data_IF_291760665162
#
_entry.id   IF_291760665162
#
_cell.length_a   1.000
_cell.length_b   1.000
_cell.length_c   1.000
_cell.angle_alpha   90.00
_cell.angle_beta   90.00
_cell.angle_gamma   90.00
#
_symmetry.space_group_name_H-M   'P 1'
#
loop_
_entity.id
_entity.type
_entity.pdbx_description
1 polymer ?
#
# COMPACT_ATOMS: atom_id res chain seq x y z
N UNK A 1 -6.12 32.59 -7.24
CA UNK A 1 -7.03 31.98 -7.25
C UNK A 1 -6.53 30.68 -8.16
N UNK A 2 -6.45 29.23 -7.02
CA UNK A 2 -6.02 28.02 -7.53
C UNK A 2 -6.19 27.92 -8.73
N UNK A 3 -5.70 27.45 -9.94
CA UNK A 3 -5.11 26.94 -11.38
C UNK A 3 -6.60 25.90 -11.07
N UNK A 4 -7.32 25.71 -11.77
CA UNK A 4 -8.37 24.55 -11.88
C UNK A 4 -7.72 23.43 -12.34
N UNK A 5 -6.25 22.84 -13.10
CA UNK A 5 -5.42 22.35 -13.38
C UNK A 5 -4.65 21.73 -12.18
N UNK A 6 -3.97 22.57 -11.04
CA UNK A 6 -4.00 21.98 -9.97
C UNK A 6 -5.01 21.15 -9.00
N UNK A 7 -6.43 21.48 -9.02
CA UNK A 7 -6.83 21.45 -8.33
C UNK A 7 -7.55 19.82 -8.67
N UNK A 8 -7.70 20.04 -10.23
CA UNK A 8 -7.84 18.35 -10.82
C UNK A 8 -6.79 17.59 -10.67
N UNK A 9 -5.95 17.91 -10.45
CA UNK A 9 -4.26 17.06 -10.18
C UNK A 9 -4.41 16.61 -9.09
N UNK A 10 -4.76 17.39 -7.83
CA UNK A 10 -5.00 16.72 -6.25
C UNK A 10 -6.22 15.72 -6.42
N UNK A 11 -7.13 16.19 -6.97
CA UNK A 11 -8.47 15.14 -7.15
C UNK A 11 -8.21 13.73 -7.90
N UNK A 12 -7.30 13.98 -8.63
CA UNK A 12 -6.19 12.79 -9.41
C UNK A 12 -5.84 11.87 -8.55
N UNK A 13 -5.06 12.57 -7.83
CA UNK A 13 -4.48 11.81 -6.86
C UNK A 13 -5.12 11.30 -5.92
N UNK A 14 -5.91 11.90 -5.03
CA UNK A 14 -6.88 10.90 -4.47
C UNK A 14 -7.84 10.04 -5.27
N UNK A 15 -8.31 10.13 -6.37
CA UNK A 15 -8.60 8.95 -6.85
C UNK A 15 -7.65 7.53 -6.90
N UNK A 16 -6.28 8.32 -7.24
CA UNK A 16 -5.63 6.76 -7.07
C UNK A 16 -5.37 6.20 -5.82
N UNK A 17 -5.37 7.11 -4.85
CA UNK A 17 -5.62 6.41 -3.57
C UNK A 17 -6.42 5.52 -3.43
N UNK A 18 -7.38 6.53 -3.48
CA UNK A 18 -9.10 5.01 -3.40
C UNK A 18 -8.64 3.58 -4.79
N UNK A 19 -8.19 3.83 -5.84
CA UNK A 19 -7.68 2.98 -6.19
C UNK A 19 -6.84 1.67 -5.23
N UNK A 20 -5.94 2.17 -5.03
CA UNK A 20 -4.94 1.89 -4.19
C UNK A 20 -5.19 0.82 -3.32
N UNK A 21 -6.46 1.01 -2.42
CA UNK A 21 -7.24 0.79 -1.42
C UNK A 21 -7.91 -0.49 -1.88
N UNK A 22 -8.69 -0.01 -2.54
CA UNK A 22 -9.63 -0.93 -3.34
C UNK A 22 -8.29 -2.65 -3.70
N UNK A 23 -7.09 -1.95 -4.82
CA UNK A 23 -6.02 -3.24 -4.95
C UNK A 23 -5.69 -3.80 -3.66
N UNK A 24 -5.33 -3.17 -2.97
CA UNK A 24 -5.17 -3.84 -1.08
C UNK A 24 -6.35 -5.22 -1.11
N UNK A 25 -7.65 -3.99 -0.93
CA UNK A 25 -8.63 -5.02 -0.88
C UNK A 25 -8.69 -6.44 -1.69
N UNK A 26 -8.67 -6.41 -3.07
CA UNK A 26 -8.48 -7.57 -3.40
C UNK A 26 -7.51 -8.46 -3.40
N UNK A 27 -6.19 -7.79 -3.26
CA UNK A 27 -5.33 -8.75 -2.96
C UNK A 27 -5.06 -9.33 -1.68
N UNK A 28 -6.09 -9.25 -0.21
CA UNK A 28 -6.40 -9.56 0.49
C UNK A 28 -7.25 -11.19 0.78
N UNK A 29 -8.10 -10.30 -0.58
CA UNK A 29 -9.55 -11.40 -0.33
C UNK A 29 -9.25 -12.64 -1.46
N UNK A 30 -7.92 -12.16 -2.37
CA UNK A 30 -7.66 -13.21 -3.14
C UNK A 30 -6.52 -14.70 -2.14
N UNK A 31 -5.75 -13.70 -1.18
CA UNK A 31 -4.96 -14.59 -0.72
C UNK A 31 -5.79 -14.98 0.40
N UNK A 32 -7.33 -14.67 0.46
CA UNK A 32 -7.83 -15.59 1.62
C UNK A 32 -8.57 -16.84 0.75
N UNK A 33 -8.65 -16.60 -0.06
CA UNK A 33 -9.59 -17.50 -1.46
C UNK A 33 -8.28 -18.56 -1.39
N UNK A 34 -7.42 -18.26 -2.17
CA UNK A 34 -6.01 -19.01 -2.21
C UNK A 34 -5.84 -19.64 -0.62
N UNK A 35 -5.59 -19.58 0.52
CA UNK A 35 -5.70 -20.22 1.66
C UNK A 35 -6.84 -20.93 1.60
N UNK A 36 -7.92 -21.15 1.31
CA UNK A 36 -8.90 -22.03 1.59
C UNK A 36 -8.84 -23.06 0.52
N UNK A 37 -7.89 -22.98 -0.64
CA UNK A 37 -7.57 -24.25 -1.32
C UNK A 37 -6.56 -25.40 -0.39
N UNK A 38 -5.99 -24.69 0.45
CA UNK A 38 -4.75 -25.59 1.36
C UNK A 38 -6.02 -27.09 1.65
N UNK A 39 -5.08 -27.96 1.76
CA UNK A 39 -3.87 -28.18 1.51
C UNK A 39 -3.00 -28.39 0.24
N UNK A 40 -4.10 -28.44 -0.65
CA UNK A 40 -3.87 -28.02 -2.36
C UNK A 40 -3.95 -27.30 -2.66
N UNK A 41 -2.76 -26.00 -2.58
CA UNK A 41 -3.10 -25.03 -2.62
C UNK A 41 -3.05 -24.09 -4.37
N UNK A 42 -4.11 -23.75 -5.07
CA UNK A 42 -3.91 -23.43 -6.49
C UNK A 42 -2.80 -22.20 -6.45
N UNK A 43 -2.15 -22.62 -6.92
CA UNK A 43 -1.13 -21.80 -7.06
C UNK A 43 -0.63 -20.70 -8.01
N UNK A 44 -1.29 -21.90 -9.68
CA UNK A 44 -1.72 -20.69 -10.47
C UNK A 44 -2.51 -20.05 -10.47
N UNK A 45 -3.81 -19.92 -10.30
CA UNK A 45 -4.99 -19.03 -10.28
C UNK A 45 -3.89 -18.12 -8.97
N UNK A 46 -3.99 -17.96 -7.85
CA UNK A 46 -2.50 -17.21 -7.46
C UNK A 46 -1.84 -16.48 -7.88
N UNK A 47 -0.74 -16.79 -8.63
CA UNK A 47 0.33 -16.05 -9.16
C UNK A 47 -0.56 -15.29 -10.42
N UNK A 48 -1.31 -15.62 -10.74
CA UNK A 48 -2.26 -14.54 -12.16
C UNK A 48 -2.57 -13.66 -11.58
N UNK A 49 -2.92 -13.44 -9.89
CA UNK A 49 -3.81 -12.41 -9.35
C UNK A 49 -2.45 -11.52 -8.86
N UNK A 50 -1.84 -12.61 -8.36
CA UNK A 50 -0.22 -11.61 -7.92
C UNK A 50 0.44 -10.66 -8.67
N UNK A 51 0.33 -11.08 -9.97
CA UNK A 51 0.73 -10.35 -10.83
C UNK A 51 -0.09 -9.41 -11.50
N UNK A 52 -1.56 -9.47 -11.81
CA UNK A 52 -2.45 -8.49 -12.10
C UNK A 52 -2.31 -7.25 -10.88
N UNK A 53 -2.92 -7.59 -9.57
CA UNK A 53 -1.95 -6.75 -8.31
C UNK A 53 -1.09 -5.80 -8.58
N UNK A 54 0.08 -6.69 -8.86
CA UNK A 54 1.71 -5.86 -9.01
C UNK A 54 1.43 -4.75 -9.68
N UNK A 55 1.00 -5.49 -10.95
CA UNK A 55 0.37 -4.39 -12.55
C UNK A 55 -0.15 -3.02 -11.89
N UNK A 56 -1.31 -3.61 -11.21
CA UNK A 56 -2.16 -2.15 -10.58
C UNK A 56 -1.14 -1.09 -9.46
N UNK A 57 -1.02 -1.74 -8.81
CA UNK A 57 0.08 -0.90 -8.18
C UNK A 57 1.05 -0.51 -8.97
N UNK A 58 1.75 -0.77 -9.86
CA UNK A 58 2.99 -0.56 -10.99
C UNK A 58 2.39 0.69 -11.63
N UNK A 59 1.38 0.50 -11.87
CA UNK A 59 0.59 1.70 -12.50
C UNK A 59 -0.04 3.05 -11.97
N UNK A 60 -0.76 2.89 -10.95
CA UNK A 60 -0.52 3.91 -9.95
C UNK A 60 0.13 4.66 -9.48
N UNK A 61 1.49 3.94 -8.73
CA UNK A 61 2.85 4.62 -8.63
C UNK A 61 3.40 5.55 -9.94
N UNK A 62 3.30 4.48 -11.05
CA UNK A 62 3.88 5.88 -11.44
C UNK A 62 3.05 6.83 -11.71
N UNK A 63 1.71 7.02 -11.95
CA UNK A 63 1.00 8.29 -12.20
C UNK A 63 1.22 9.33 -10.74
N UNK A 64 1.31 8.55 -10.10
CA UNK A 64 1.40 9.40 -8.13
C UNK A 64 2.62 10.27 -8.58
N UNK A 65 4.28 9.34 -9.00
CA UNK A 65 5.42 9.73 -9.41
C UNK A 65 5.15 11.25 -10.75
N UNK A 66 3.93 10.90 -11.74
CA UNK A 66 4.00 11.95 -12.85
C UNK A 66 3.61 13.39 -11.86
N UNK A 67 2.40 13.19 -10.74
CA UNK A 67 1.62 14.30 -10.56
C UNK A 67 2.91 14.68 -9.51
N UNK A 68 4.04 14.20 -8.57
CA UNK A 68 4.95 14.72 -7.61
C UNK A 68 5.45 15.04 -8.59
N UNK A 69 6.27 14.83 -9.69
CA UNK A 69 6.88 15.87 -11.19
C UNK A 69 6.31 17.31 -11.10
N UNK A 70 4.76 17.24 -11.70
CA UNK A 70 4.39 18.07 -11.83
C UNK A 70 3.84 19.07 -10.64
N UNK A 71 3.46 18.73 -9.74
CA UNK A 71 3.70 19.29 -8.34
C UNK A 71 4.86 20.25 -8.12
N UNK A 72 5.86 20.11 -8.25
CA UNK A 72 7.47 20.23 -7.91
C UNK A 72 7.67 21.41 -9.68
N UNK A 73 7.19 20.61 -10.83
CA UNK A 73 7.96 21.91 -11.62
C UNK A 73 6.69 22.73 -12.08
N UNK A 74 5.74 22.48 -12.38
CA UNK A 74 4.58 23.52 -13.09
C UNK A 74 4.39 24.53 -12.13
N UNK A 75 4.02 23.84 -10.43
CA UNK A 75 3.03 24.20 -10.08
C UNK A 75 3.78 24.74 -8.73
N UNK A 76 5.25 24.67 -8.53
CA UNK A 76 6.34 25.76 -7.45
C UNK A 76 5.95 25.16 -6.32
N UNK A 77 5.15 24.08 -6.19
CA UNK A 77 4.77 23.07 -4.87
C UNK A 77 5.71 22.30 -4.58
N UNK A 78 7.05 22.24 -4.12
CA UNK A 78 8.15 21.49 -3.78
C UNK A 78 7.24 20.79 -2.52
N UNK A 79 6.95 21.42 -1.30
CA UNK A 79 6.63 20.75 -0.18
C UNK A 79 5.16 19.76 -0.22
N UNK A 80 4.64 20.02 -1.38
CA UNK A 80 3.82 18.66 -1.85
C UNK A 80 3.96 17.93 -2.60
N UNK A 81 4.99 17.78 -3.15
CA UNK A 81 5.89 16.96 -4.35
C UNK A 81 6.76 16.01 -3.12
N UNK A 82 7.49 16.64 -2.11
CA UNK A 82 8.21 15.69 -0.53
C UNK A 82 7.52 15.40 0.12
N UNK A 83 6.23 15.68 0.40
CA UNK A 83 5.16 14.74 1.12
C UNK A 83 4.50 13.58 0.16
N UNK A 84 4.50 13.83 -1.00
CA UNK A 84 4.17 12.87 -1.81
C UNK A 84 5.64 11.55 -2.23
N UNK A 85 6.55 12.18 -1.90
CA UNK A 85 7.57 11.05 -1.88
C UNK A 85 7.78 10.22 -0.31
N UNK A 86 7.27 11.32 0.53
CA UNK A 86 7.27 10.58 1.98
C UNK A 86 6.15 8.98 1.84
N UNK A 87 5.12 9.89 1.02
CA UNK A 87 4.05 8.59 0.95
C UNK A 87 4.15 7.56 0.06
N UNK A 88 4.70 7.52 -0.83
CA UNK A 88 5.27 6.41 -1.92
C UNK A 88 6.20 5.25 -1.17
N UNK A 89 7.10 5.91 -0.30
CA UNK A 89 8.15 5.07 0.48
C UNK A 89 7.24 4.88 1.44
N UNK A 90 5.76 5.09 2.25
CA UNK A 90 5.53 4.13 2.84
C UNK A 90 4.49 3.13 2.89
N UNK A 91 3.84 3.76 1.01
CA UNK A 91 3.14 2.75 0.45
C UNK A 91 4.03 1.32 0.10
N UNK A 92 5.12 1.59 -0.08
CA UNK A 92 6.12 0.69 -0.52
C UNK A 92 6.65 -0.29 0.75
N UNK A 93 7.14 0.51 1.96
CA UNK A 93 6.91 -0.33 3.26
C UNK A 93 5.81 -1.54 3.77
N UNK A 94 4.48 -0.46 3.60
CA UNK A 94 2.87 -1.22 3.76
C UNK A 94 2.99 -2.16 2.62
N UNK A 95 3.44 -2.57 1.28
CA UNK A 95 3.51 -3.55 0.19
C UNK A 95 4.10 -4.21 0.78
N UNK A 96 5.50 -4.57 1.09
CA UNK A 96 6.43 -5.21 1.41
C UNK A 96 6.06 -6.04 3.05
N UNK A 97 5.59 -5.24 4.08
CA UNK A 97 4.58 -5.88 5.04
C UNK A 97 3.21 -6.66 4.91
N UNK A 98 2.77 -6.34 3.95
CA UNK A 98 1.76 -6.75 3.49
C UNK A 98 1.94 -8.44 3.05
N UNK A 99 3.03 -8.12 1.75
CA UNK A 99 3.23 -9.63 1.62
C UNK A 99 3.87 -10.44 2.63
N UNK A 100 4.70 -9.91 3.63
CA UNK A 100 5.05 -10.44 4.46
C UNK A 100 4.13 -11.16 5.51
N UNK A 101 3.33 -10.56 5.58
CA UNK A 101 1.80 -11.00 6.83
C UNK A 101 0.86 -12.15 5.79
N UNK A 102 1.25 -12.28 4.48
CA UNK A 102 0.44 -13.11 3.65
C UNK A 102 1.29 -14.26 3.72
N UNK A 103 2.66 -14.76 3.44
CA UNK A 103 3.49 -15.73 3.71
C UNK A 103 3.37 -16.19 5.56
N UNK A 104 3.28 -15.70 6.49
CA UNK A 104 3.47 -16.05 7.93
C UNK A 104 1.55 -16.47 8.24
N UNK A 105 1.00 -16.07 7.39
CA UNK A 105 -0.34 -16.14 7.37
C UNK A 105 -0.74 -17.83 6.81
N UNK A 106 0.40 -17.65 5.52
CA UNK A 106 0.25 -19.65 4.69
C UNK A 106 1.50 -20.41 5.86
N UNK A 107 2.46 -19.79 6.68
CA UNK A 107 2.72 -20.66 7.20
C UNK A 107 2.45 -21.36 8.73
N UNK A 108 1.42 -20.19 9.66
CA UNK A 108 0.74 -20.80 10.34
C UNK A 108 -0.27 -21.61 10.15
N UNK A 109 -1.23 -21.94 8.73
CA UNK A 109 -2.25 -22.81 8.29
C UNK A 109 -1.01 -24.23 8.23
N UNK A 110 -0.10 -24.14 7.41
CA UNK A 110 0.49 -25.15 7.32
C UNK A 110 1.25 -25.54 9.17
N UNK A 111 1.27 -24.81 9.31
CA UNK A 111 2.21 -25.34 10.74
C UNK A 111 1.50 -25.30 12.00
N UNK A 112 0.24 -25.45 11.99
CA UNK A 112 -0.92 -24.62 13.72
C UNK A 112 -0.58 -25.17 14.77
N UNK A 113 0.98 -25.82 14.86
CA UNK A 113 1.71 -26.39 16.42
C UNK A 113 2.62 -24.71 16.62
N UNK A 114 2.85 -25.06 15.65
CA UNK A 114 4.26 -23.19 15.75
C UNK A 114 3.64 -21.68 16.09
N UNK A 115 3.47 -21.85 17.36
CA UNK A 115 3.02 -20.60 18.52
C UNK A 115 3.84 -19.25 17.72
N UNK A 116 5.26 -19.51 17.43
CA UNK A 116 6.14 -18.58 16.53
C UNK A 116 5.33 -17.34 15.42
N UNK A 117 4.74 -18.50 15.31
CA UNK A 117 4.03 -18.22 13.44
C UNK A 117 2.66 -16.97 13.56
N UNK A 118 2.52 -17.22 15.10
CA UNK A 118 0.97 -16.17 15.65
C UNK A 118 1.76 -15.06 16.13
N UNK A 119 2.69 -15.35 17.22
CA UNK A 119 3.59 -13.96 17.31
C UNK A 119 3.78 -13.42 15.91
N UNK A 120 4.48 -13.76 15.43
CA UNK A 120 4.73 -13.09 14.12
C UNK A 120 4.00 -12.09 13.18
N UNK A 121 2.62 -12.91 13.01
CA UNK A 121 1.43 -12.43 12.07
C UNK A 121 0.73 -11.15 13.41
N UNK A 122 1.10 -11.05 14.25
CA UNK A 122 0.75 -10.31 15.08
C UNK A 122 1.62 -8.73 14.95
N UNK A 123 2.94 -9.45 15.08
CA UNK A 123 3.93 -7.90 15.34
C UNK A 123 3.84 -7.73 13.60
N UNK A 124 3.69 -8.40 12.38
CA UNK A 124 3.29 -7.93 11.04
C UNK A 124 2.71 -6.49 11.09
N UNK A 125 0.87 -7.02 11.69
CA UNK A 125 -0.14 -7.08 11.65
C UNK A 125 0.08 -5.49 12.43
N UNK A 126 0.95 -5.22 13.66
CA UNK A 126 0.77 -4.14 14.26
C UNK A 126 2.22 -3.06 13.34
N UNK A 127 3.27 -3.28 12.75
CA UNK A 127 3.85 -2.75 12.05
C UNK A 127 3.09 -2.59 10.85
N UNK A 128 2.40 -3.18 9.97
CA UNK A 128 1.51 -2.21 9.44
C UNK A 128 0.63 -1.62 9.34
N UNK A 129 -0.18 -1.34 10.13
CA UNK A 129 -0.93 -0.42 11.22
C UNK A 129 -0.17 1.01 11.51
N UNK A 130 1.04 0.40 12.10
CA UNK A 130 1.81 1.68 12.82
C UNK A 130 2.36 2.53 11.16
N UNK A 131 2.89 1.67 9.98
CA UNK A 131 2.96 2.60 8.63
C UNK A 131 1.75 2.96 8.00
N UNK A 132 0.55 2.55 8.29
CA UNK A 132 -0.26 3.49 7.58
C UNK A 132 -1.03 4.93 8.61
N UNK A 133 -0.13 4.44 9.97
CA UNK A 133 -0.51 5.36 10.78
C UNK A 133 0.05 6.42 10.72
N UNK A 134 1.87 6.62 10.40
CA UNK A 134 2.85 7.21 9.54
C UNK A 134 2.61 7.87 8.46
N UNK A 135 1.88 7.27 7.65
CA UNK A 135 1.03 7.60 6.69
C UNK A 135 0.35 8.36 6.53
N UNK A 136 -0.40 9.11 7.39
CA UNK A 136 -1.54 9.76 7.75
C UNK A 136 -1.35 10.88 8.23
N UNK A 137 -0.40 11.38 8.98
CA UNK A 137 0.44 12.15 10.04
C UNK A 137 1.17 13.09 9.07
N UNK A 138 -0.04 14.32 9.61
CA UNK A 138 0.63 15.61 8.68
C UNK A 138 1.39 16.36 9.38
N UNK A 139 2.76 16.95 8.89
CA UNK A 139 3.42 17.29 9.56
C UNK A 139 3.52 18.95 10.00
N UNK A 140 2.14 19.44 9.86
CA UNK A 140 1.77 20.54 10.04
C UNK A 140 1.30 20.67 11.74
N UNK A 141 1.36 19.50 12.93
CA UNK A 141 1.15 19.73 14.06
C UNK A 141 2.44 19.55 14.99
N UNK A 142 3.73 20.22 14.39
CA UNK A 142 4.91 19.93 15.28
C UNK A 142 5.75 21.34 15.09
N UNK A 143 5.20 22.60 15.27
CA UNK A 143 5.74 23.51 15.20
C UNK A 143 4.85 25.03 16.21
N UNK A 144 4.70 25.15 17.00
CA UNK A 144 4.38 26.26 17.89
C UNK A 144 4.56 26.00 19.15
N UNK A 145 5.51 26.02 19.96
CA UNK A 145 6.47 26.48 21.14
C UNK A 145 7.17 27.37 20.71
#
# INVERSE_FOLDING_TARGET
>A
MVPSDFKALIQRFYHLQSERVETYRLFEEGHEAYLRTGPHYDFDHYRQLVHEITQAFCGISKEVLEIKGRLHDEFDRPDLSEHIEKLQNKEKEKLELTAKLQLAKQQAQDQPEDQSCQEQIQEIKHNVCVCCFLAQDHPEQRGSE
#
